data_IF_420589988976
#
_entry.id   IF_420589988976
#
_cell.length_a   1.000
_cell.length_b   1.000
_cell.length_c   1.000
_cell.angle_alpha   90.00
_cell.angle_beta   90.00
_cell.angle_gamma   90.00
#
_symmetry.space_group_name_H-M   'P 1'
#
loop_
_entity.id
_entity.type
_entity.pdbx_description
1 polymer ?
#
# COMPACT_ATOMS: atom_id res chain seq x y z
N UNK A 1 9.88 -14.67 36.52
CA UNK A 1 10.60 -13.09 36.72
C UNK A 1 10.82 -12.30 37.97
N UNK A 2 9.65 -12.05 38.51
CA UNK A 2 9.59 -11.29 40.04
C UNK A 2 10.65 -11.84 40.82
N UNK A 3 10.26 -12.89 41.41
CA UNK A 3 11.84 -13.55 42.44
C UNK A 3 13.00 -13.10 41.66
N UNK A 4 13.84 -13.13 40.67
CA UNK A 4 15.32 -13.09 40.31
C UNK A 4 15.09 -11.33 40.67
N UNK A 5 14.57 -10.33 40.66
CA UNK A 5 14.36 -8.95 40.59
C UNK A 5 14.41 -8.87 41.82
N UNK A 6 13.68 -9.21 42.82
CA UNK A 6 13.56 -9.34 44.02
C UNK A 6 15.03 -9.99 44.82
N UNK A 7 15.78 -11.44 44.67
CA UNK A 7 16.79 -11.37 45.02
C UNK A 7 18.09 -10.47 44.71
N UNK A 8 17.90 -9.72 43.23
CA UNK A 8 19.08 -8.82 42.62
C UNK A 8 18.80 -7.32 43.94
N UNK A 9 17.90 -6.60 44.20
CA UNK A 9 17.21 -6.00 44.72
C UNK A 9 17.40 -6.05 46.13
N UNK A 10 17.30 -7.12 47.08
CA UNK A 10 18.18 -7.73 48.19
C UNK A 10 19.66 -7.94 48.58
N UNK A 11 19.91 -8.07 47.27
CA UNK A 11 21.41 -8.16 46.95
C UNK A 11 22.09 -7.07 46.90
N UNK A 12 21.30 -5.89 46.49
CA UNK A 12 21.81 -4.67 45.99
C UNK A 12 21.65 -3.73 47.78
N UNK A 13 20.74 -4.04 48.29
CA UNK A 13 19.99 -3.64 49.33
C UNK A 13 21.34 -4.11 50.45
N UNK A 14 21.89 -5.32 50.62
CA UNK A 14 22.75 -5.71 51.56
C UNK A 14 24.40 -5.49 51.30
N UNK A 15 24.30 -5.54 50.03
CA UNK A 15 25.91 -5.02 49.11
C UNK A 15 25.91 -3.20 49.67
N UNK A 16 25.16 -2.28 49.88
CA UNK A 16 25.03 -0.88 50.38
C UNK A 16 25.47 -0.96 51.95
N UNK A 17 24.64 -1.87 52.35
CA UNK A 17 25.24 -1.66 54.05
C UNK A 17 26.52 -2.22 54.12
N UNK A 18 27.01 -3.23 53.93
CA UNK A 18 28.25 -3.81 54.42
C UNK A 18 29.51 -2.79 53.52
N UNK A 19 29.51 -2.56 52.24
CA UNK A 19 30.09 -1.80 51.83
C UNK A 19 29.93 -0.29 51.30
N UNK A 20 29.52 0.74 51.71
CA UNK A 20 28.04 1.86 51.16
C UNK A 20 29.27 2.44 50.21
N UNK A 21 30.60 2.43 50.05
CA UNK A 21 31.38 3.05 48.78
C UNK A 21 31.85 2.26 47.74
N UNK A 22 30.91 0.97 47.41
CA UNK A 22 31.64 0.06 46.83
C UNK A 22 30.54 0.53 45.51
N UNK A 23 30.69 0.43 44.41
CA UNK A 23 30.37 0.60 42.53
C UNK A 23 30.15 -0.73 42.47
N UNK A 24 29.04 -1.42 42.06
CA UNK A 24 28.85 -2.78 41.38
C UNK A 24 28.99 -2.54 40.20
N UNK A 25 28.36 -1.08 39.90
CA UNK A 25 28.60 -1.29 37.56
C UNK A 25 29.86 -0.65 37.71
N UNK A 26 31.17 -0.26 38.42
CA UNK A 26 32.45 -0.02 38.26
C UNK A 26 32.75 -1.41 38.32
N UNK A 27 32.77 -2.36 39.37
CA UNK A 27 33.28 -3.58 39.48
C UNK A 27 32.79 -4.57 38.21
N UNK A 28 31.94 -4.21 37.83
CA UNK A 28 31.20 -5.25 36.60
C UNK A 28 32.31 -4.80 35.53
N UNK A 29 32.06 -3.23 35.46
CA UNK A 29 33.06 -2.84 33.77
C UNK A 29 34.52 -3.57 34.21
N UNK A 30 34.61 -3.58 35.50
CA UNK A 30 36.31 -3.72 35.49
C UNK A 30 36.79 -5.32 35.31
N UNK A 31 35.67 -6.42 35.65
CA UNK A 31 35.72 -7.55 35.23
C UNK A 31 34.98 -8.03 34.19
N UNK A 32 34.41 -7.05 33.31
CA UNK A 32 33.45 -7.37 32.16
C UNK A 32 34.45 -8.60 31.05
N UNK A 33 35.41 -8.10 30.94
CA UNK A 33 36.58 -8.75 30.18
C UNK A 33 36.85 -10.36 30.55
N UNK A 34 37.22 -10.39 32.01
CA UNK A 34 37.33 -11.51 32.28
C UNK A 34 36.06 -12.98 32.30
N UNK A 35 34.92 -12.01 32.25
CA UNK A 35 33.74 -12.84 32.48
C UNK A 35 33.30 -13.04 31.40
N UNK A 36 33.51 -12.09 29.90
CA UNK A 36 33.21 -12.33 28.74
C UNK A 36 34.20 -13.58 28.40
N UNK A 37 35.54 -13.22 28.71
CA UNK A 37 36.77 -14.28 28.30
C UNK A 37 36.40 -15.80 29.15
N UNK A 38 36.22 -16.02 29.89
CA UNK A 38 35.53 -16.90 30.51
C UNK A 38 34.30 -17.94 29.98
N UNK A 39 33.60 -16.86 29.15
CA UNK A 39 32.01 -17.36 29.13
C UNK A 39 32.61 -17.87 26.74
N UNK A 40 33.72 -16.99 26.38
CA UNK A 40 33.69 -17.10 25.40
C UNK A 40 34.62 -18.54 25.21
N UNK A 41 35.39 -18.72 25.99
CA UNK A 41 36.32 -19.94 26.14
C UNK A 41 35.89 -21.19 26.30
N UNK A 42 34.71 -21.24 26.81
CA UNK A 42 33.30 -22.40 27.46
C UNK A 42 32.55 -22.20 26.47
N UNK A 43 32.36 -21.52 25.49
CA UNK A 43 31.36 -21.28 24.67
C UNK A 43 32.63 -21.98 23.16
N UNK A 44 33.35 -21.88 23.18
CA UNK A 44 34.60 -21.97 22.09
C UNK A 44 35.24 -23.52 22.56
N UNK A 45 34.33 -24.20 23.40
CA UNK A 45 34.94 -25.81 23.91
C UNK A 45 34.87 -26.52 22.55
N UNK A 46 35.89 -27.70 22.39
CA UNK A 46 36.12 -28.30 21.36
C UNK A 46 34.95 -29.27 20.91
N UNK A 47 33.90 -29.66 21.69
CA UNK A 47 32.58 -30.03 21.38
C UNK A 47 31.63 -29.04 20.56
N UNK A 48 31.34 -27.65 21.18
CA UNK A 48 30.41 -26.46 20.67
C UNK A 48 31.42 -26.25 18.86
N UNK A 49 32.58 -26.62 18.96
CA UNK A 49 33.38 -26.09 17.77
C UNK A 49 32.56 -26.87 16.88
N UNK A 50 32.84 -28.37 16.63
CA UNK A 50 32.40 -29.10 16.13
C UNK A 50 31.02 -29.70 15.84
N UNK A 51 30.21 -28.97 16.67
CA UNK A 51 28.66 -28.57 16.43
C UNK A 51 28.55 -27.35 15.56
N UNK A 52 29.25 -26.42 15.92
CA UNK A 52 29.06 -25.25 14.73
C UNK A 52 29.65 -25.42 13.55
N UNK A 53 30.88 -25.97 13.36
CA UNK A 53 31.27 -26.72 12.09
C UNK A 53 30.45 -27.49 11.36
N UNK A 54 29.67 -28.88 11.94
CA UNK A 54 28.30 -29.60 11.52
C UNK A 54 27.55 -28.87 11.01
N UNK A 55 27.14 -27.83 11.99
CA UNK A 55 25.80 -27.46 11.24
C UNK A 55 26.33 -25.78 10.31
N UNK A 56 27.39 -25.52 9.93
CA UNK A 56 27.88 -24.52 9.00
C UNK A 56 27.51 -25.73 7.17
N UNK A 57 28.35 -26.89 7.80
CA UNK A 57 28.60 -27.59 6.59
C UNK A 57 26.74 -28.15 6.11
N UNK A 58 25.81 -28.36 6.87
CA UNK A 58 24.41 -28.55 6.98
C UNK A 58 23.69 -27.61 6.06
N UNK A 59 24.02 -26.17 6.77
CA UNK A 59 23.85 -24.86 5.63
C UNK A 59 24.30 -24.42 4.70
N UNK A 60 25.05 -24.57 4.12
CA UNK A 60 26.02 -24.85 3.18
C UNK A 60 25.84 -26.09 1.99
N UNK A 61 25.04 -27.06 2.53
CA UNK A 61 24.84 -28.06 1.67
C UNK A 61 23.35 -27.98 1.50
N UNK A 62 22.60 -27.01 1.98
CA UNK A 62 21.00 -27.06 1.92
C UNK A 62 20.06 -25.75 0.93
N UNK A 63 21.67 -24.81 1.47
CA UNK A 63 21.65 -23.40 0.90
C UNK A 63 21.56 -23.78 -0.65
N UNK A 64 21.95 -23.99 -1.51
CA UNK A 64 21.57 -23.98 -2.50
C UNK A 64 20.04 -24.81 -3.10
N UNK A 65 20.03 -25.68 -2.46
CA UNK A 65 18.39 -26.27 -2.73
C UNK A 65 17.72 -25.39 -2.80
N UNK A 66 17.76 -24.43 -1.55
CA UNK A 66 16.62 -23.30 -1.24
C UNK A 66 16.42 -22.17 -2.43
N UNK A 67 17.84 -21.72 -2.71
CA UNK A 67 18.23 -20.86 -4.09
C UNK A 67 17.78 -21.19 -5.22
N UNK A 68 17.71 -22.71 -5.35
CA UNK A 68 17.26 -22.91 -6.99
C UNK A 68 15.86 -22.84 -6.37
N UNK A 69 14.97 -23.30 -5.32
CA UNK A 69 13.28 -23.05 -5.58
C UNK A 69 13.25 -21.61 -5.28
N UNK A 70 13.88 -21.06 -4.88
CA UNK A 70 13.37 -19.72 -5.19
C UNK A 70 13.77 -19.24 -6.07
N UNK A 71 14.58 -19.05 -6.66
CA UNK A 71 14.76 -18.90 -8.52
C UNK A 71 13.65 -19.56 -9.15
N UNK A 72 13.67 -20.84 -9.13
CA UNK A 72 12.80 -21.94 -9.64
C UNK A 72 11.15 -20.79 -9.69
N UNK A 73 10.99 -20.53 -8.54
CA UNK A 73 9.72 -19.66 -8.31
C UNK A 73 9.42 -18.52 -8.86
N UNK A 74 10.47 -17.60 -8.94
CA UNK A 74 10.91 -16.30 -9.43
C UNK A 74 10.88 -16.58 -10.99
N UNK A 75 11.34 -17.55 -11.85
CA UNK A 75 11.49 -17.71 -13.00
C UNK A 75 10.28 -18.29 -13.56
N UNK A 76 9.41 -19.44 -12.74
CA UNK A 76 8.38 -19.73 -12.99
C UNK A 76 6.86 -18.81 -13.04
N UNK A 77 7.56 -17.45 -12.68
CA UNK A 77 6.54 -16.40 -12.64
C UNK A 77 5.35 -16.39 -11.49
N UNK A 78 5.50 -17.02 -10.45
CA UNK A 78 5.11 -17.82 -9.90
C UNK A 78 4.67 -16.49 -8.80
N UNK A 79 6.03 -15.71 -8.38
CA UNK A 79 5.83 -14.22 -8.02
C UNK A 79 5.21 -13.64 -8.76
N UNK A 80 3.67 -12.96 -8.61
CA UNK A 80 2.97 -12.14 -9.03
C UNK A 80 3.58 -11.37 -7.87
N UNK A 81 4.29 -10.44 -8.22
CA UNK A 81 4.24 -9.37 -7.30
C UNK A 81 3.26 -8.07 -7.75
N UNK A 82 2.48 -8.14 -7.03
CA UNK A 82 1.55 -7.22 -6.52
C UNK A 82 2.22 -5.94 -6.33
N UNK A 83 3.18 -5.23 -7.46
CA UNK A 83 3.27 -3.91 -7.33
C UNK A 83 1.63 -3.07 -7.50
N UNK A 84 1.38 -2.28 -5.82
CA UNK A 84 0.43 -1.27 -5.79
C UNK A 84 0.75 -0.12 -6.79
N UNK A 85 1.24 -0.16 -7.94
CA UNK A 85 1.76 0.79 -8.14
C UNK A 85 0.85 1.34 -9.20
N UNK A 86 -0.05 1.06 -9.54
CA UNK A 86 -1.33 1.62 -10.44
C UNK A 86 -2.49 0.33 -10.39
N UNK A 87 -3.35 0.67 -9.47
CA UNK A 87 -4.65 -0.08 -9.58
C UNK A 87 -5.79 0.24 -11.32
N UNK A 88 -5.34 -0.84 -11.70
CA UNK A 88 -5.70 -0.61 -13.01
C UNK A 88 -7.15 -1.05 -13.26
N UNK A 89 -7.87 -1.29 -12.41
CA UNK A 89 -9.20 -1.22 -12.00
C UNK A 89 -9.83 0.32 -11.95
N UNK A 90 -8.51 0.95 -11.11
CA UNK A 90 -9.51 2.19 -11.35
C UNK A 90 -9.04 2.97 -12.24
N UNK A 91 -7.78 3.22 -13.13
CA UNK A 91 -7.79 3.46 -14.54
C UNK A 91 -9.03 2.71 -15.66
N UNK A 92 -9.00 1.74 -15.93
CA UNK A 92 -10.19 1.51 -16.28
C UNK A 92 -11.80 1.90 -16.25
N UNK A 93 -11.82 1.83 -14.55
CA UNK A 93 -13.01 2.69 -14.35
C UNK A 93 -13.13 4.21 -14.42
N UNK A 94 -11.88 4.95 -14.54
CA UNK A 94 -11.50 6.51 -15.11
C UNK A 94 -11.72 6.14 -16.61
N UNK A 95 -11.50 5.46 -17.54
CA UNK A 95 -11.72 5.42 -19.05
C UNK A 95 -13.18 5.42 -18.99
N UNK A 96 -13.57 4.29 -18.82
CA UNK A 96 -15.15 4.17 -19.17
C UNK A 96 -15.49 5.32 -18.42
N UNK A 97 -15.62 5.97 -17.89
CA UNK A 97 -16.59 7.26 -17.07
C UNK A 97 -15.68 8.85 -18.22
N UNK A 98 -14.82 8.38 -18.46
CA UNK A 98 -14.29 9.31 -19.89
C UNK A 98 -14.93 9.12 -21.34
N UNK A 99 -14.83 7.88 -21.03
CA UNK A 99 -15.69 7.30 -22.89
C UNK A 99 -17.24 7.63 -22.73
N UNK A 100 -17.76 7.39 -21.49
CA UNK A 100 -19.36 8.00 -21.50
C UNK A 100 -19.43 9.51 -21.31
N UNK A 101 -18.32 9.85 -20.86
CA UNK A 101 -18.41 11.69 -21.00
C UNK A 101 -18.59 12.32 -22.47
N UNK A 102 -17.71 11.77 -23.23
CA UNK A 102 -17.37 11.97 -24.79
C UNK A 102 -18.61 11.68 -25.41
N UNK A 103 -18.92 10.26 -25.18
CA UNK A 103 -20.05 9.75 -26.03
C UNK A 103 -21.35 10.32 -25.81
N UNK A 104 -21.87 10.66 -24.63
CA UNK A 104 -23.37 11.72 -24.21
C UNK A 104 -23.24 12.81 -24.41
N UNK A 105 -21.49 13.94 -24.89
CA UNK A 105 -21.58 15.09 -25.18
C UNK A 105 -21.53 15.31 -26.62
N UNK A 106 -21.31 14.53 -27.44
CA UNK A 106 -21.06 13.53 -28.80
C UNK A 106 -22.54 13.98 -29.30
N UNK A 107 -23.73 13.19 -28.27
CA UNK A 107 -25.35 13.02 -28.64
C UNK A 107 -25.60 14.11 -28.56
N UNK A 108 -25.21 15.17 -27.14
CA UNK A 108 -25.79 16.36 -27.21
C UNK A 108 -25.77 17.37 -28.32
N UNK A 109 -23.87 17.60 -28.88
CA UNK A 109 -23.47 18.25 -30.02
C UNK A 109 -24.75 17.99 -31.22
N UNK A 110 -24.28 16.43 -31.40
CA UNK A 110 -25.55 16.02 -32.30
C UNK A 110 -27.09 16.98 -32.04
N UNK A 111 -27.71 16.54 -31.33
CA UNK A 111 -29.08 17.08 -31.14
C UNK A 111 -29.10 18.57 -31.05
N UNK A 112 -27.89 19.52 -30.69
CA UNK A 112 -27.44 20.86 -30.93
C UNK A 112 -27.64 21.16 -32.25
N UNK A 113 -27.01 20.60 -32.90
CA UNK A 113 -26.72 20.58 -34.79
C UNK A 113 -28.24 20.66 -35.21
N UNK A 114 -28.59 19.33 -35.16
CA UNK A 114 -30.00 19.05 -35.68
C UNK A 114 -30.90 19.55 -35.51
N UNK A 115 -30.95 20.21 -34.20
CA UNK A 115 -32.57 21.17 -33.75
C UNK A 115 -31.92 22.42 -34.73
N UNK A 116 -30.55 22.88 -35.26
CA UNK A 116 -30.16 24.20 -35.10
C UNK A 116 -30.65 24.21 -37.06
N UNK A 117 -30.30 23.02 -37.60
CA UNK A 117 -31.00 22.77 -38.65
C UNK A 117 -32.24 22.29 -39.12
N UNK A 118 -32.93 22.45 -38.04
CA UNK A 118 -34.55 22.24 -38.32
C UNK A 118 -34.73 23.51 -38.08
N UNK A 119 -34.44 24.76 -38.01
CA UNK A 119 -34.68 25.85 -37.71
C UNK A 119 -34.59 26.96 -38.93
N UNK A 120 -34.31 26.00 -39.72
CA UNK A 120 -34.27 26.84 -41.62
C UNK A 120 -35.63 26.07 -42.09
N UNK A 121 -35.89 24.80 -41.25
CA UNK A 121 -37.28 23.91 -42.21
C UNK A 121 -38.86 25.02 -41.86
N UNK A 122 -39.18 25.37 -42.93
CA UNK A 122 -41.02 25.74 -42.40
C UNK A 122 -41.60 24.56 -42.33
N UNK A 123 -42.57 25.01 -41.35
CA UNK A 123 -43.53 23.47 -40.64
C UNK A 123 -44.48 24.49 -39.66
N UNK A 124 -45.50 23.95 -40.12
CA UNK A 124 -46.94 24.02 -39.31
C UNK A 124 -46.81 24.33 -37.74
N UNK A 125 -46.13 23.17 -37.00
CA UNK A 125 -46.05 23.31 -35.82
C UNK A 125 -44.72 24.39 -35.57
N UNK A 126 -45.36 25.39 -34.85
CA UNK A 126 -44.35 26.69 -34.41
C UNK A 126 -44.85 27.03 -33.21
N UNK A 127 -43.63 27.25 -32.08
CA UNK A 127 -43.90 27.92 -30.85
C UNK A 127 -42.50 28.87 -31.11
N UNK A 128 -43.27 30.43 -30.58
CA UNK A 128 -42.90 31.70 -30.42
C UNK A 128 -42.10 31.67 -32.06
N UNK A 129 -43.10 31.57 -32.90
CA UNK A 129 -42.26 31.56 -34.54
C UNK A 129 -41.19 30.68 -35.02
N UNK A 130 -40.63 29.97 -33.66
CA UNK A 130 -39.78 29.10 -35.03
C UNK A 130 -40.20 27.51 -34.35
N UNK A 131 -39.77 26.65 -35.25
CA UNK A 131 -40.07 25.27 -35.51
C UNK A 131 -40.50 24.63 -34.22
N UNK A 132 -41.37 24.28 -33.35
CA UNK A 132 -41.76 23.95 -32.49
C UNK A 132 -41.09 22.38 -32.00
N UNK A 133 -40.36 21.94 -33.07
CA UNK A 133 -39.87 20.46 -32.75
C UNK A 133 -38.26 20.77 -32.34
N UNK A 134 -37.52 22.11 -32.88
CA UNK A 134 -36.30 22.71 -32.94
C UNK A 134 -36.14 22.96 -31.90
N UNK A 135 -36.94 23.35 -31.02
CA UNK A 135 -37.19 24.29 -29.27
C UNK A 135 -37.45 23.03 -28.72
N UNK A 136 -37.93 22.07 -29.20
CA UNK A 136 -37.93 21.43 -28.26
C UNK A 136 -36.42 19.65 -27.82
N UNK A 137 -35.97 19.62 -29.29
CA UNK A 137 -34.80 18.83 -28.77
C UNK A 137 -33.39 19.91 -28.86
N UNK A 138 -34.07 21.47 -28.62
CA UNK A 138 -32.93 22.13 -27.97
C UNK A 138 -33.16 22.63 -26.58
N UNK A 139 -33.76 22.58 -26.16
CA UNK A 139 -34.81 22.03 -24.40
C UNK A 139 -33.88 20.96 -23.62
N UNK A 140 -34.02 20.08 -24.61
CA UNK A 140 -33.73 18.60 -24.40
C UNK A 140 -32.44 18.30 -24.22
N UNK A 141 -31.65 18.75 -25.25
CA UNK A 141 -29.82 19.20 -25.32
C UNK A 141 -29.46 19.79 -24.29
N UNK A 142 -30.05 21.31 -24.04
CA UNK A 142 -29.68 22.16 -22.92
C UNK A 142 -30.14 21.05 -21.28
N UNK A 143 -30.80 20.59 -20.97
CA UNK A 143 -31.01 19.69 -19.97
C UNK A 143 -30.37 18.34 -19.91
N UNK A 144 -29.94 17.92 -20.50
CA UNK A 144 -29.42 17.09 -20.88
C UNK A 144 -27.58 17.26 -20.83
N UNK A 145 -27.63 18.60 -21.47
CA UNK A 145 -25.70 19.03 -21.27
C UNK A 145 -25.47 19.31 -19.36
N UNK A 146 -26.63 20.35 -18.97
CA UNK A 146 -26.65 20.78 -17.22
C UNK A 146 -26.60 19.34 -17.09
N UNK A 147 -27.33 18.32 -16.67
CA UNK A 147 -27.29 17.07 -15.79
C UNK A 147 -25.80 16.19 -16.14
N UNK A 148 -24.95 16.28 -17.16
CA UNK A 148 -23.87 15.89 -17.60
C UNK A 148 -22.64 16.76 -16.88
N UNK A 149 -23.07 18.10 -17.11
CA UNK A 149 -21.69 18.84 -16.30
C UNK A 149 -22.40 18.62 -14.73
N UNK A 150 -23.33 18.70 -14.03
CA UNK A 150 -23.54 18.95 -12.56
C UNK A 150 -23.05 17.09 -12.37
N UNK A 151 -23.17 16.43 -12.74
CA UNK A 151 -22.46 15.12 -12.60
C UNK A 151 -21.07 14.84 -12.82
N UNK A 152 -20.59 15.67 -14.00
CA UNK A 152 -19.24 15.51 -13.46
C UNK A 152 -18.32 16.57 -12.43
N UNK A 153 -19.24 17.80 -12.28
CA UNK A 153 -18.63 18.29 -11.18
C UNK A 153 -19.12 17.68 -9.56
N UNK A 154 -20.21 17.56 -9.48
CA UNK A 154 -20.57 16.61 -7.80
C UNK A 154 -20.24 15.29 -7.80
N UNK A 155 -20.36 14.71 -8.65
CA UNK A 155 -20.49 12.95 -8.59
C UNK A 155 -19.15 12.48 -8.45
N UNK A 156 -18.24 13.34 -8.90
CA UNK A 156 -17.07 12.45 -9.18
C UNK A 156 -15.35 12.93 -8.42
N UNK A 157 -16.56 13.96 -7.31
CA UNK A 157 -16.29 13.98 -6.20
C UNK A 157 -16.38 13.25 -4.65
N UNK A 158 -17.46 12.45 -5.28
CA UNK A 158 -18.09 12.11 -3.85
C UNK A 158 -17.63 10.38 -3.68
N UNK A 159 -17.34 10.05 -4.81
CA UNK A 159 -16.72 8.23 -4.81
C UNK A 159 -15.03 8.35 -4.14
N UNK A 160 -14.43 9.38 -3.19
CA UNK A 160 -13.09 9.28 -2.74
C UNK A 160 -12.80 8.82 -1.78
N UNK A 161 -13.59 8.27 -1.18
CA UNK A 161 -13.80 7.44 0.16
C UNK A 161 -13.55 5.80 0.16
#
# INVERSE_FOLDING_TARGET
>A
LTMLGKTLLNLDQVGRTLAPQFDPNASIRHNAAEILRQRVVKTLSPGNLFSGILEAKDLVQRLPARLNRFFDALANNEFKVSVDAIDEKTLIVGFQKIANRITVGLIIAALIVGAALLMRVETNFRIWGYPGLAIIFFLCAAGAGIVLLLNILFYDKSKGD
#
